data_IF_678601559195
#
_entry.id   IF_678601559195
#
_cell.length_a   1.000
_cell.length_b   1.000
_cell.length_c   1.000
_cell.angle_alpha   90.00
_cell.angle_beta   90.00
_cell.angle_gamma   90.00
#
_symmetry.space_group_name_H-M   'P 1'
#
loop_
_entity.id
_entity.type
_entity.pdbx_description
1 polymer ?
#
# COMPACT_ATOMS: atom_id res chain seq x y z
N UNK A 1 7.67 -12.09 14.69
CA UNK A 1 6.48 -11.06 14.74
C UNK A 1 5.71 -11.07 13.57
N UNK A 2 4.55 -10.41 13.95
CA UNK A 2 3.89 -10.24 12.80
C UNK A 2 4.00 -8.42 12.49
N UNK A 3 4.95 -8.58 11.34
CA UNK A 3 5.39 -7.25 10.65
C UNK A 3 4.61 -6.87 9.95
N UNK A 4 3.36 -5.47 9.87
CA UNK A 4 2.59 -4.83 9.09
C UNK A 4 3.76 -3.83 8.22
N UNK A 5 3.68 -3.40 6.54
CA UNK A 5 4.54 -2.50 6.08
C UNK A 5 3.89 -2.06 4.97
N UNK A 6 3.87 -0.59 4.34
CA UNK A 6 3.07 0.03 3.86
C UNK A 6 4.33 0.80 3.12
N UNK A 7 3.21 0.83 1.48
CA UNK A 7 4.15 1.62 0.50
C UNK A 7 3.31 2.75 0.40
N UNK A 8 4.42 3.79 0.39
CA UNK A 8 4.10 4.50 0.76
C UNK A 8 4.63 5.72 -0.38
N UNK A 9 3.94 7.00 -1.47
CA UNK A 9 4.59 8.04 -2.21
C UNK A 9 3.61 7.88 -3.51
N UNK A 10 4.50 9.28 -4.42
CA UNK A 10 3.39 9.44 -5.47
C UNK A 10 2.89 8.70 -6.78
N UNK A 11 1.95 9.46 -7.09
CA UNK A 11 1.43 8.18 -8.32
C UNK A 11 2.52 8.30 -9.44
N UNK A 12 2.98 6.99 -9.94
CA UNK A 12 3.61 6.91 -10.70
C UNK A 12 4.57 6.21 -10.23
N UNK A 13 4.90 6.52 -9.03
CA UNK A 13 6.62 6.19 -8.56
C UNK A 13 7.33 4.76 -8.47
N UNK A 14 6.47 4.01 -9.47
CA UNK A 14 6.78 2.52 -9.18
C UNK A 14 6.40 1.33 -7.80
N UNK A 15 5.65 2.24 -7.04
CA UNK A 15 4.90 1.00 -5.71
C UNK A 15 4.45 0.21 -5.94
N UNK A 16 3.05 0.06 -6.99
CA UNK A 16 3.00 -1.31 -7.17
C UNK A 16 4.12 -2.34 -8.23
N UNK A 17 4.93 -1.88 -8.77
CA UNK A 17 5.88 -2.53 -8.91
C UNK A 17 6.52 -3.50 -8.01
N UNK A 18 7.30 -2.70 -6.73
CA UNK A 18 7.80 -2.69 -5.76
C UNK A 18 6.91 -3.64 -5.13
N UNK A 19 5.40 -3.60 -4.88
CA UNK A 19 4.55 -4.66 -4.21
C UNK A 19 4.27 -5.95 -5.01
N UNK A 20 4.09 -5.99 -6.02
CA UNK A 20 4.31 -7.17 -7.48
C UNK A 20 5.43 -7.90 -7.08
N UNK A 21 6.86 -7.36 -7.14
CA UNK A 21 7.92 -7.75 -6.37
C UNK A 21 8.33 -8.94 -5.27
N UNK A 22 7.89 -8.03 -4.11
CA UNK A 22 7.78 -8.82 -3.02
C UNK A 22 6.80 -9.69 -2.78
N UNK A 23 5.33 -9.88 -3.10
CA UNK A 23 4.01 -10.84 -2.81
C UNK A 23 4.00 -11.70 -4.27
N UNK A 24 4.32 -11.33 -5.43
CA UNK A 24 3.64 -12.26 -6.06
C UNK A 24 2.70 -12.41 -6.87
N UNK A 25 2.12 -14.18 -6.66
CA UNK A 25 0.68 -14.18 -6.44
C UNK A 25 0.31 -14.43 -5.10
N UNK A 26 0.75 -14.08 -3.50
CA UNK A 26 -0.06 -14.06 -2.59
C UNK A 26 -0.58 -13.14 -2.10
N UNK A 27 -1.44 -12.35 -3.44
CA UNK A 27 -1.99 -10.80 -2.95
C UNK A 27 -3.66 -11.34 -2.83
N UNK A 28 -3.84 -10.09 -2.57
CA UNK A 28 -5.40 -9.79 -2.95
C UNK A 28 -5.83 -8.64 -2.96
N UNK A 29 -6.28 -8.62 -3.89
CA UNK A 29 -7.43 -6.95 -3.84
C UNK A 29 -8.71 -6.78 -3.69
N UNK A 30 -9.07 -5.63 -2.92
CA UNK A 30 -10.27 -5.20 -2.54
C UNK A 30 -10.33 -4.14 -2.54
N UNK A 31 -11.54 -3.89 -1.66
CA UNK A 31 -11.32 -2.18 -1.55
C UNK A 31 -11.81 -1.56 -0.04
N UNK A 32 -10.90 -0.07 0.27
CA UNK A 32 -11.03 -0.02 1.31
C UNK A 32 -12.19 0.55 2.08
N UNK A 33 -12.73 0.52 3.53
CA UNK A 33 -13.77 0.21 3.84
C UNK A 33 -14.55 1.93 3.59
N UNK A 34 -15.58 1.35 3.26
CA UNK A 34 -16.35 2.30 2.88
C UNK A 34 -16.54 3.57 1.93
N UNK A 35 -15.33 2.91 1.04
CA UNK A 35 -15.02 3.80 -0.32
C UNK A 35 -14.93 2.74 -1.50
N UNK A 36 -14.90 3.12 -3.20
CA UNK A 36 -14.50 2.86 -3.92
C UNK A 36 -13.09 2.19 -4.42
N UNK A 37 -12.25 2.97 -3.31
CA UNK A 37 -10.77 2.62 -3.99
C UNK A 37 -9.98 1.47 -3.68
N UNK A 38 -9.22 1.14 -4.65
CA UNK A 38 -8.86 -0.09 -4.75
C UNK A 38 -7.73 -0.26 -3.71
N UNK A 39 -7.82 -1.14 -2.69
CA UNK A 39 -6.87 -1.94 -2.20
C UNK A 39 -5.87 -3.17 -2.15
N UNK A 40 -4.83 -3.30 -2.25
CA UNK A 40 -3.69 -4.11 -2.41
C UNK A 40 -3.39 -4.50 -1.24
N UNK A 41 -3.61 -6.01 -1.17
CA UNK A 41 -2.42 -6.42 0.29
C UNK A 41 -2.06 -7.83 -0.01
N UNK A 42 -0.72 -8.21 0.68
CA UNK A 42 -0.17 -9.28 0.43
C UNK A 42 0.51 -9.55 1.51
N UNK A 43 1.31 -10.30 1.28
CA UNK A 43 2.03 -11.59 2.31
C UNK A 43 3.36 -11.90 0.98
N UNK A 44 4.27 -11.79 2.05
CA UNK A 44 5.80 -12.34 1.57
C UNK A 44 6.94 -12.64 2.90
N UNK A 45 7.68 -13.51 2.58
CA UNK A 45 8.96 -13.96 3.32
C UNK A 45 9.91 -13.56 3.50
N UNK A 46 10.63 -13.36 4.45
CA UNK A 46 12.17 -13.04 4.57
C UNK A 46 13.11 -12.83 5.66
N UNK A 47 14.59 -13.93 5.50
CA UNK A 47 15.08 -14.55 6.28
C UNK A 47 14.18 -15.11 7.71
N UNK A 48 13.17 -15.72 7.12
CA UNK A 48 12.30 -17.13 8.06
C UNK A 48 10.90 -16.30 8.35
N UNK A 49 11.24 -15.68 8.97
CA UNK A 49 9.96 -13.77 9.27
C UNK A 49 8.91 -13.82 7.83
N UNK A 50 7.64 -13.89 8.65
CA UNK A 50 6.53 -13.23 7.53
C UNK A 50 5.91 -11.83 7.59
N UNK A 51 5.92 -11.39 6.35
CA UNK A 51 5.74 -9.75 6.41
C UNK A 51 4.15 -9.36 5.57
N UNK A 52 3.27 -8.86 6.51
CA UNK A 52 2.12 -8.58 5.49
C UNK A 52 2.79 -7.13 4.94
N UNK A 53 2.16 -6.84 3.68
CA UNK A 53 2.37 -5.73 2.83
C UNK A 53 1.41 -4.92 2.07
N UNK A 54 0.95 -4.01 2.43
CA UNK A 54 -0.44 -3.11 1.76
C UNK A 54 0.18 -1.84 0.81
N UNK A 55 -0.08 -1.95 -0.83
CA UNK A 55 -0.21 -0.64 -1.73
C UNK A 55 -1.04 0.45 -1.35
N UNK A 56 -0.83 1.57 -0.39
CA UNK A 56 -1.62 2.82 -0.26
C UNK A 56 -1.53 3.24 -1.79
N UNK A 57 -2.95 4.51 -1.98
CA UNK A 57 -3.36 4.97 -3.11
C UNK A 57 -1.98 6.11 -3.25
N UNK A 58 -1.47 6.12 -4.48
CA UNK A 58 -0.51 7.50 -4.62
C UNK A 58 -0.88 8.89 -3.88
N UNK A 59 0.22 9.42 -3.25
CA UNK A 59 -0.25 10.56 -2.60
C UNK A 59 1.10 11.45 -2.47
N UNK A 60 1.02 12.85 -3.24
CA UNK A 60 1.90 13.77 -3.44
C UNK A 60 2.00 14.51 -2.20
N UNK A 61 1.33 14.87 -1.29
CA UNK A 61 1.46 15.39 0.59
C UNK A 61 0.89 14.74 0.86
N UNK A 62 0.95 14.57 2.27
CA UNK A 62 0.16 13.68 3.42
C UNK A 62 -1.08 15.07 3.41
N UNK A 63 -1.22 16.65 3.32
CA UNK A 63 -2.41 17.09 3.98
C UNK A 63 -3.28 17.08 2.76
N UNK A 64 -4.48 17.60 2.85
CA UNK A 64 -5.85 17.40 3.11
C UNK A 64 -5.49 19.10 2.16
N UNK A 65 -5.61 19.35 1.15
CA UNK A 65 -5.06 20.81 0.60
C UNK A 65 -6.42 21.60 0.88
N UNK A 66 -7.08 21.63 1.44
CA UNK A 66 -8.27 22.45 2.21
C UNK A 66 -8.19 23.23 3.51
N UNK A 67 -6.78 23.61 4.47
CA UNK A 67 -6.88 24.65 5.19
C UNK A 67 -6.73 25.79 4.56
N UNK A 68 -6.65 26.47 3.53
CA UNK A 68 -6.83 27.75 2.73
C UNK A 68 -8.24 27.92 2.73
N UNK A 69 -9.20 28.00 3.63
CA UNK A 69 -10.04 28.87 4.16
C UNK A 69 -10.65 28.85 5.47
N UNK A 70 -10.21 29.42 6.61
CA UNK A 70 -10.72 29.21 7.75
C UNK A 70 -10.84 30.96 8.52
#
# INVERSE_FOLDING_TARGET
>A
MDYSILTVGNPNSGKTTLFNAFTGANQKVGNWAGVTVEKKTGTYSLAGESFALTDLPGIYALDSGNDANS
#
